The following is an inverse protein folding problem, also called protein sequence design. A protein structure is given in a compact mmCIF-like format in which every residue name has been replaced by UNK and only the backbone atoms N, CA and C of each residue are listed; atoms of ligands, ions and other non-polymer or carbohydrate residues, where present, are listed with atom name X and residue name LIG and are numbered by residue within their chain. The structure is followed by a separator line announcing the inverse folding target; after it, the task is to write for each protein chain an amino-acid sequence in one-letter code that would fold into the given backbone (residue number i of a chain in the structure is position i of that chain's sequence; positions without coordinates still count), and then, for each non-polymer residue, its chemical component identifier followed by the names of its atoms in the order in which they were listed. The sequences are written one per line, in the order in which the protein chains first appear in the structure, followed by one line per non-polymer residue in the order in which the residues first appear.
data_IF_874078966664
#
_entry.id   IF_874078966664
#
_cell.length_a   1.000
_cell.length_b   1.000
_cell.length_c   1.000
_cell.angle_alpha   90.00
_cell.angle_beta   90.00
_cell.angle_gamma   90.00
#
_symmetry.space_group_name_H-M   'P 1'
#
loop_
_entity.id
_entity.type
_entity.pdbx_description
1 polymer ?
#
# COMPACT_ATOMS: atom_id res chain seq x y z
N UNK A 1 -5.01 -22.56 14.40
CA UNK A 1 -4.04 -21.53 14.07
C UNK A 1 -3.89 -21.18 12.84
N UNK A 2 -2.91 -21.90 11.77
CA UNK A 2 -3.25 -21.96 10.46
C UNK A 2 -3.69 -21.73 10.29
N UNK A 3 -5.35 -22.33 10.52
CA UNK A 3 -6.40 -22.06 10.06
C UNK A 3 -7.02 -20.81 9.70
N UNK A 4 -6.76 -19.94 10.11
CA UNK A 4 -6.76 -18.19 9.96
C UNK A 4 -6.20 -18.03 8.88
N UNK A 5 -5.15 -17.98 8.80
CA UNK A 5 -4.63 -17.62 7.72
C UNK A 5 -5.00 -18.32 6.23
N UNK A 6 -5.25 -19.78 6.51
CA UNK A 6 -5.72 -20.23 5.60
C UNK A 6 -6.77 -19.90 5.28
N UNK A 7 -7.96 -20.16 5.91
CA UNK A 7 -9.07 -18.88 5.43
C UNK A 7 -9.07 -17.64 5.00
N UNK A 8 -8.33 -16.69 5.39
CA UNK A 8 -7.76 -15.71 4.43
C UNK A 8 -7.77 -15.92 3.40
N UNK A 9 -6.48 -16.67 3.02
CA UNK A 9 -6.12 -17.14 1.95
C UNK A 9 -7.40 -17.87 0.99
N UNK A 10 -8.37 -18.47 1.48
CA UNK A 10 -9.47 -18.99 0.98
C UNK A 10 -10.27 -17.92 0.33
N UNK A 11 -10.52 -17.19 1.23
CA UNK A 11 -11.05 -16.03 0.96
C UNK A 11 -10.41 -15.31 -0.97
N UNK A 12 -9.47 -15.35 -0.78
CA UNK A 12 -8.66 -15.04 -2.18
C UNK A 12 -9.08 -15.81 -3.30
N UNK A 13 -9.10 -16.95 -3.66
CA UNK A 13 -9.65 -17.88 -4.45
C UNK A 13 -11.36 -17.86 -4.93
N UNK A 14 -11.97 -16.74 -3.81
CA UNK A 14 -13.27 -16.50 -4.21
C UNK A 14 -13.56 -15.14 -4.57
N UNK A 15 -12.44 -14.83 -4.50
CA UNK A 15 -12.61 -13.63 -5.18
C UNK A 15 -11.76 -13.19 -6.43
N UNK A 16 -10.81 -13.55 -6.93
CA UNK A 16 -10.19 -13.93 -7.66
C UNK A 16 -10.89 -14.28 -8.98
N UNK A 17 -12.57 -15.48 -8.46
CA UNK A 17 -13.02 -15.74 -9.90
C UNK A 17 -14.01 -15.40 -10.36
N UNK A 18 -14.42 -14.01 -8.98
CA UNK A 18 -15.46 -12.84 -9.65
C UNK A 18 -14.51 -11.66 -10.53
N UNK A 19 -14.98 -10.98 -11.42
CA UNK A 19 -13.53 -10.02 -11.66
C UNK A 19 -13.73 -8.90 -11.14
N UNK A 20 -13.68 -8.69 -10.02
CA UNK A 20 -13.84 -8.09 -8.95
C UNK A 20 -12.92 -6.78 -8.97
N UNK A 21 -13.32 -5.64 -9.23
CA UNK A 21 -12.14 -4.40 -9.52
C UNK A 21 -11.68 -3.96 -8.33
N UNK A 22 -11.89 -4.42 -6.80
CA UNK A 22 -11.25 -3.81 -5.67
C UNK A 22 -9.98 -5.29 -5.77
N UNK A 23 -10.25 -6.23 -5.92
CA UNK A 23 -9.51 -7.69 -6.28
C UNK A 23 -8.08 -6.85 -7.17
N UNK A 24 -8.53 -6.29 -8.15
CA UNK A 24 -8.04 -5.93 -9.61
C UNK A 24 -6.99 -5.42 -8.58
N UNK A 25 -7.38 -3.84 -8.26
CA UNK A 25 -6.46 -2.79 -7.46
C UNK A 25 -5.53 -3.38 -6.81
N UNK A 26 -6.18 -3.76 -5.86
CA UNK A 26 -5.20 -3.69 -4.34
C UNK A 26 -3.66 -5.01 -4.89
N UNK A 27 -4.50 -5.87 -6.14
CA UNK A 27 -3.43 -6.50 -6.50
C UNK A 27 -2.19 -6.03 -7.39
N UNK A 28 -2.19 -5.19 -8.20
CA UNK A 28 -1.95 -4.37 -8.71
C UNK A 28 -1.32 -3.51 -7.51
N UNK A 29 -1.64 -2.91 -7.25
CA UNK A 29 -0.78 -1.89 -5.87
C UNK A 29 0.34 -2.31 -5.31
N UNK A 30 0.22 -3.90 -4.80
CA UNK A 30 1.17 -4.51 -4.09
C UNK A 30 1.89 -4.52 -5.29
N UNK A 31 1.84 -5.20 -6.13
CA UNK A 31 2.49 -5.66 -7.06
C UNK A 31 3.70 -3.91 -7.90
N UNK A 32 2.72 -3.39 -8.02
CA UNK A 32 3.35 -2.14 -7.98
C UNK A 32 4.65 -1.27 -7.25
N UNK A 33 3.80 -1.52 -5.92
CA UNK A 33 4.99 -0.87 -4.79
C UNK A 33 5.98 -2.19 -4.60
N UNK A 34 5.83 -3.87 -4.79
CA UNK A 34 7.00 -4.69 -4.64
C UNK A 34 8.21 -4.45 -5.59
N UNK A 35 7.37 -4.26 -6.85
CA UNK A 35 8.31 -4.60 -7.93
C UNK A 35 9.14 -3.26 -8.38
N UNK A 36 8.03 -2.25 -8.14
CA UNK A 36 8.85 -0.75 -9.25
C UNK A 36 8.86 0.44 -7.91
N UNK A 37 8.42 0.13 -6.41
CA UNK A 37 8.91 0.95 -5.36
C UNK A 37 10.26 0.30 -4.66
N UNK A 38 10.37 -0.88 -5.04
CA UNK A 38 11.21 -1.44 -4.02
C UNK A 38 12.08 -2.82 -5.03
N UNK A 39 12.70 -2.41 -5.90
CA UNK A 39 13.34 -3.18 -7.04
C UNK A 39 14.34 -4.07 -6.66
N UNK A 40 15.06 -3.65 -5.34
CA UNK A 40 16.10 -4.63 -4.67
C UNK A 40 15.52 -5.75 -3.65
N UNK A 41 14.39 -5.29 -3.79
CA UNK A 41 13.42 -6.92 -2.57
C UNK A 41 13.57 -8.10 -3.96
N UNK A 42 14.14 -8.24 -4.99
CA UNK A 42 13.77 -9.08 -5.73
C UNK A 42 12.64 -10.13 -5.60
N UNK A 43 11.53 -9.60 -5.31
CA UNK A 43 10.23 -10.14 -5.17
C UNK A 43 10.28 -10.84 -6.67
N UNK A 44 9.56 -12.42 -6.57
CA UNK A 44 9.24 -13.33 -7.96
C UNK A 44 7.71 -13.20 -8.06
N UNK A 45 7.17 -12.60 -8.77
CA UNK A 45 5.72 -12.39 -8.94
C UNK A 45 5.31 -14.01 -8.68
N UNK A 46 4.42 -14.60 -8.21
CA UNK A 46 4.28 -15.96 -8.46
C UNK A 46 2.26 -16.12 -7.98
N UNK A 47 1.76 -17.28 -8.32
CA UNK A 47 0.18 -17.49 -8.24
C UNK A 47 -0.26 -16.21 -8.87
N UNK A 48 -1.26 -15.66 -8.19
CA UNK A 48 -2.42 -14.47 -8.41
C UNK A 48 -1.53 -13.19 -9.20
N UNK A 49 -0.37 -13.08 -8.49
CA UNK A 49 0.63 -12.37 -8.73
C UNK A 49 1.36 -13.12 -9.79
N UNK A 50 1.19 -13.26 -10.81
CA UNK A 50 2.17 -13.65 -12.17
C UNK A 50 1.75 -13.48 -13.60
N UNK A 51 0.17 -13.24 -13.37
CA UNK A 51 0.02 -12.43 -14.22
C UNK A 51 -0.04 -10.42 -13.96
N UNK A 52 0.12 -9.86 -15.08
CA UNK A 52 0.01 -8.18 -14.87
C UNK A 52 -1.69 -8.19 -15.34
N UNK A 53 -2.36 -7.74 -14.72
CA UNK A 53 -3.81 -7.35 -15.12
C UNK A 53 -3.59 -6.55 -16.42
N UNK A 54 -4.20 -6.84 -17.62
CA UNK A 54 -4.50 -5.78 -18.31
C UNK A 54 -5.47 -4.43 -18.35
N UNK A 55 -6.57 -5.20 -17.22
CA UNK A 55 -7.26 -3.78 -16.79
C UNK A 55 -7.37 -3.49 -15.70
N UNK A 56 -5.96 -3.35 -15.26
CA UNK A 56 -5.78 -2.86 -14.42
C UNK A 56 -6.34 -1.42 -14.05
N UNK A 57 -7.23 -1.16 -13.22
CA UNK A 57 -7.81 0.30 -12.19
C UNK A 57 -6.45 1.25 -11.87
N UNK A 58 -5.01 0.88 -12.01
CA UNK A 58 -4.11 1.49 -11.12
C UNK A 58 -3.50 2.52 -11.99
N UNK A 59 -3.85 3.73 -12.03
CA UNK A 59 -3.43 4.77 -13.15
C UNK A 59 -2.15 5.16 -12.57
N UNK A 60 -1.54 5.70 -13.57
CA UNK A 60 -0.20 6.76 -13.51
C UNK A 60 -0.40 7.68 -12.32
N UNK A 61 -1.45 8.39 -12.32
CA UNK A 61 -1.53 9.80 -11.03
C UNK A 61 -1.85 8.71 -9.69
N UNK A 62 -2.38 7.46 -9.43
CA UNK A 62 -2.66 6.89 -8.23
C UNK A 62 -0.89 6.25 -8.07
N UNK A 63 -0.52 5.80 -8.85
CA UNK A 63 1.43 5.02 -8.67
C UNK A 63 2.29 6.41 -8.26
N UNK A 64 1.68 7.38 -8.68
CA UNK A 64 2.77 8.93 -8.40
C UNK A 64 1.97 9.29 -7.26
N UNK A 65 0.97 8.52 -6.55
CA UNK A 65 0.65 9.21 -5.72
C UNK A 65 1.42 8.31 -3.63
N UNK A 66 1.14 7.16 -4.53
CA UNK A 66 1.54 5.99 -3.13
C UNK A 66 3.17 6.19 -3.56
N UNK A 67 3.97 6.29 -4.80
CA UNK A 67 5.77 6.68 -4.69
C UNK A 67 5.99 8.07 -3.46
N UNK A 68 5.35 9.19 -3.92
CA UNK A 68 5.49 10.31 -3.62
C UNK A 68 4.99 9.94 -1.72
N UNK A 69 3.97 8.88 -1.17
CA UNK A 69 3.80 9.11 -0.13
C UNK A 69 4.72 8.07 0.57
N UNK A 70 5.15 6.96 0.06
CA UNK A 70 6.29 5.82 0.21
C UNK A 70 7.55 6.67 0.59
N UNK A 71 8.00 7.63 -0.49
CA UNK A 71 9.25 8.50 -0.19
C UNK A 71 9.25 9.67 1.04
N UNK A 72 8.07 9.90 1.19
CA UNK A 72 7.72 10.75 2.77
C UNK A 72 7.57 9.79 3.61
N UNK A 73 7.20 9.32 4.34
CA UNK A 73 6.84 7.99 5.29
C UNK A 73 7.54 6.69 5.61
N UNK A 74 8.09 6.72 4.47
CA UNK A 74 9.17 5.44 4.63
C UNK A 74 9.81 5.14 6.16
N UNK A 75 10.41 5.93 6.64
CA UNK A 75 11.26 6.43 7.89
C UNK A 75 10.59 5.91 8.94
N UNK A 76 9.08 6.62 8.82
CA UNK A 76 8.43 6.30 9.74
C UNK A 76 7.35 5.05 9.67
N UNK A 77 7.38 4.55 8.85
CA UNK A 77 6.57 3.48 8.74
C UNK A 77 7.32 2.37 9.12
N UNK A 78 9.12 2.30 8.82
CA UNK A 78 9.75 1.46 9.15
C UNK A 78 10.29 1.38 10.69
N UNK A 79 9.93 2.69 11.61
CA UNK A 79 10.12 2.82 12.90
C UNK A 79 9.00 1.97 13.44
N UNK A 80 7.77 2.04 12.52
CA UNK A 80 6.67 1.83 13.25
C UNK A 80 6.58 0.13 13.25
N UNK A 81 6.87 -0.35 12.02
CA UNK A 81 7.60 -1.95 11.80
C UNK A 81 8.43 -2.56 12.94
N UNK A 82 9.39 -1.71 13.54
CA UNK A 82 10.20 -2.28 14.03
C UNK A 82 9.86 -1.97 15.68
N UNK A 83 9.25 -1.38 15.55
CA UNK A 83 8.61 -1.15 17.07
C UNK A 83 7.18 -2.21 17.48
N UNK A 84 6.98 -2.55 16.24
CA UNK A 84 5.85 -3.36 16.26
C UNK A 84 6.77 -5.16 16.16
N UNK A 85 7.47 -5.20 15.20
CA UNK A 85 8.66 -6.46 15.78
C UNK A 85 10.15 -6.41 16.14
N UNK A 86 10.31 -6.06 17.23
CA UNK A 86 11.95 -5.93 17.55
C UNK A 86 12.99 -6.95 17.60
N UNK A 87 12.62 -7.91 17.41
CA UNK A 87 13.14 -9.22 16.68
C UNK A 87 12.67 -10.41 15.51
N UNK A 88 13.54 -10.16 14.77
CA UNK A 88 13.30 -11.30 13.60
C UNK A 88 12.22 -12.23 13.74
N UNK A 89 12.52 -13.05 14.90
CA UNK A 89 11.69 -14.34 14.83
C UNK A 89 10.38 -14.26 15.56
N UNK A 90 10.00 -13.07 15.47
CA UNK A 90 8.54 -12.40 15.90
C UNK A 90 7.92 -12.62 14.44
N UNK A 91 8.84 -11.80 13.40
CA UNK A 91 7.61 -12.00 12.37
C UNK A 91 7.36 -13.83 11.96
N UNK A 92 6.50 -13.18 11.57
CA UNK A 92 5.74 -15.03 11.41
C UNK A 92 4.51 -14.66 9.99
N UNK A 93 4.04 -15.27 9.30
CA UNK A 93 2.09 -14.95 8.54
C UNK A 93 1.66 -14.50 9.66
N UNK A 94 1.31 -15.12 10.77
CA UNK A 94 0.61 -14.70 12.15
C UNK A 94 0.76 -13.59 12.55
N UNK A 95 1.66 -12.98 12.60
CA UNK A 95 2.27 -11.85 13.62
C UNK A 95 1.69 -10.45 12.32
N UNK A 96 2.23 -11.08 10.96
CA UNK A 96 1.79 -9.92 9.80
C UNK A 96 0.44 -10.04 9.23
N UNK A 97 -0.45 -10.97 10.00
CA UNK A 97 -1.27 -10.87 9.70
C UNK A 97 -2.11 -9.99 10.79
N UNK A 98 -1.79 -10.11 12.32
CA UNK A 98 -2.54 -9.71 13.53
C UNK A 98 -2.31 -8.28 13.43
N UNK A 99 -0.88 -7.83 12.62
CA UNK A 99 -0.63 -6.45 12.67
C UNK A 99 -1.66 -5.98 11.02
N UNK A 100 -1.82 -6.05 10.34
CA UNK A 100 -2.62 -5.92 9.23
C UNK A 100 -3.98 -5.50 10.07
N UNK A 101 -4.58 -6.77 10.45
CA UNK A 101 -6.33 -6.60 11.31
C UNK A 101 -5.90 -5.53 11.95
N UNK A 102 -4.88 -5.51 12.87
CA UNK A 102 -4.86 -3.86 13.86
C UNK A 102 -4.52 -2.93 13.05
N UNK A 103 -4.45 -2.30 11.70
CA UNK A 103 -4.28 -1.36 11.33
C UNK A 103 -5.31 -1.10 10.99
N UNK A 104 -6.15 -2.44 10.00
CA UNK A 104 -7.27 -2.06 9.25
C UNK A 104 -8.64 -1.87 10.40
N UNK A 105 -8.37 -2.44 11.53
CA UNK A 105 -9.31 -1.81 12.69
C UNK A 105 -9.21 -0.34 12.85
N UNK A 106 -7.94 0.04 13.18
CA UNK A 106 -7.79 1.52 13.28
C UNK A 106 -8.49 2.59 12.57
N UNK A 107 -7.85 2.05 10.74
CA UNK A 107 -8.69 2.12 9.92
C UNK A 107 -10.21 2.85 9.82
N UNK A 108 -10.72 1.70 10.16
CA UNK A 108 -12.36 1.20 10.09
C UNK A 108 -12.83 1.84 11.26
N UNK A 109 -12.48 2.44 12.21
CA UNK A 109 -13.08 3.06 13.88
C UNK A 109 -12.84 4.65 13.48
N UNK A 110 -12.64 5.08 12.28
CA UNK A 110 -12.32 6.38 12.24
C UNK A 110 -13.12 7.00 10.70
N UNK A 111 -13.53 8.36 10.86
CA UNK A 111 -14.17 7.84 9.64
C UNK A 111 -13.69 8.55 8.33
N UNK A 112 -14.04 7.49 6.88
CA UNK A 112 -13.48 7.64 5.76
C UNK A 112 -12.60 8.69 5.16
N UNK A 113 -11.27 9.10 4.63
CA UNK A 113 -10.52 10.41 4.23
C UNK A 113 -9.88 9.22 3.39
N UNK A 114 -10.17 9.71 2.24
CA UNK A 114 -8.85 9.20 0.68
C UNK A 114 -7.25 9.20 1.28
N UNK A 115 -6.96 10.30 2.13
CA UNK A 115 -5.64 10.65 2.71
C UNK A 115 -5.45 9.91 3.45
N UNK A 116 -6.38 9.39 4.47
CA UNK A 116 -5.72 8.26 5.72
C UNK A 116 -5.96 6.84 5.09
N UNK A 117 -6.84 7.01 3.41
CA UNK A 117 -6.91 5.35 2.70
C UNK A 117 -5.42 5.45 2.02
N UNK A 118 -4.65 6.23 1.52
CA UNK A 118 -3.68 6.58 1.09
C UNK A 118 -2.42 5.57 2.08
N UNK A 119 -2.31 6.26 3.05
CA UNK A 119 -1.76 6.37 3.58
C UNK A 119 -1.56 4.97 3.98
N UNK A 120 -2.59 4.53 4.63
CA UNK A 120 -2.82 2.72 5.25
C UNK A 120 -2.54 1.55 3.81
N UNK A 121 -2.93 2.43 2.67
CA UNK A 121 -2.71 1.90 1.36
C UNK A 121 -0.98 1.06 1.44
N UNK A 122 -0.28 2.62 1.76
CA UNK A 122 1.18 2.67 1.66
C UNK A 122 1.48 1.96 2.56
N UNK A 123 1.21 2.18 4.07
CA UNK A 123 1.59 1.39 5.12
C UNK A 123 1.38 -0.78 4.94
N UNK A 124 0.31 -0.77 4.83
CA UNK A 124 0.16 -2.17 3.95
C UNK A 124 1.16 -2.68 3.58
N UNK A 125 1.41 -1.80 2.21
CA UNK A 125 2.18 -2.53 1.52
C UNK A 125 4.15 -2.50 1.66
N UNK A 126 4.19 -1.24 2.78
CA UNK A 126 5.76 -1.23 3.39
C UNK A 126 5.68 -2.33 4.25
N UNK A 127 4.74 -2.84 4.87
CA UNK A 127 4.33 -4.17 5.74
C UNK A 127 4.63 -5.21 5.05
N UNK A 128 4.05 -5.65 4.01
CA UNK A 128 4.31 -6.76 2.93
C UNK A 128 5.80 -6.98 2.36
N UNK A 129 6.79 -5.85 2.48
CA UNK A 129 7.84 -5.41 1.44
C UNK A 129 9.03 -6.30 2.71
N UNK A 130 8.02 -5.51 3.95
CA UNK A 130 9.65 -5.69 4.96
C UNK A 130 9.18 -7.25 5.92
N UNK A 131 8.53 -7.54 6.05
CA UNK A 131 7.79 -9.16 6.07
C UNK A 131 8.15 -9.98 5.24
N UNK A 132 8.15 -9.79 3.78
CA UNK A 132 8.59 -10.41 2.50
C UNK A 132 10.44 -10.52 3.04
N UNK A 133 10.70 -9.31 3.35
CA UNK A 133 12.29 -9.44 3.63
C UNK A 133 12.63 -10.32 4.66
N UNK A 134 12.00 -10.57 5.76
CA UNK A 134 12.46 -10.91 6.29
C UNK A 134 11.92 -12.38 6.43
N UNK A 135 11.55 -13.02 5.41
CA UNK A 135 11.32 -14.79 4.96
C UNK A 135 10.17 -14.91 4.82
N UNK A 136 8.84 -14.30 4.81
CA UNK A 136 7.37 -14.21 4.66
C UNK A 136 7.22 -14.51 3.66
N UNK A 137 7.20 -15.45 2.84
CA UNK A 137 6.74 -15.69 1.48
C UNK A 137 5.47 -15.25 1.21
N UNK A 138 4.39 -15.76 2.39
CA UNK A 138 3.07 -15.48 2.03
C UNK A 138 2.80 -13.77 2.15
N UNK A 139 3.59 -12.87 2.92
CA UNK A 139 2.76 -11.87 3.18
C UNK A 139 1.88 -11.18 2.35
N UNK A 140 2.53 -11.00 0.63
CA UNK A 140 1.79 -10.26 -0.11
C UNK A 140 0.63 -10.75 -0.69
N UNK A 141 -0.02 -12.32 -0.50
CA UNK A 141 -0.99 -12.86 -0.23
C UNK A 141 -1.73 -12.47 0.76
N UNK A 142 -1.19 -12.73 2.03
CA UNK A 142 -2.43 -12.17 3.39
C UNK A 142 -2.49 -10.72 3.20
N UNK A 143 -1.55 -9.33 2.90
CA UNK A 143 -1.71 -8.27 2.63
C UNK A 143 -2.43 -8.46 1.77
N UNK A 144 -2.96 -8.64 0.61
CA UNK A 144 -4.16 -8.18 -0.42
C UNK A 144 -5.39 -9.23 -0.30
N UNK A 145 -5.63 -10.38 0.76
CA UNK A 145 -6.79 -10.87 1.48
C UNK A 145 -7.04 -9.77 2.42
N UNK A 146 -6.27 -9.02 3.45
CA UNK A 146 -6.76 -8.12 4.09
C UNK A 146 -7.22 -6.86 3.73
N UNK A 147 -6.64 -5.87 2.52
CA UNK A 147 -6.92 -4.91 1.45
C UNK A 147 -8.53 -5.23 0.81
N UNK A 148 -8.37 -6.53 0.73
CA UNK A 148 -10.52 -6.53 -0.05
C UNK A 148 -11.28 -7.08 0.75
N UNK A 149 -10.88 -7.63 2.08
CA UNK A 149 -11.59 -7.58 2.90
C UNK A 149 -12.05 -6.51 3.66
N UNK A 150 -11.01 -5.60 3.84
CA UNK A 150 -11.30 -4.16 4.58
C UNK A 150 -12.61 -3.12 3.54
N UNK A 151 -11.71 -3.23 1.99
CA UNK A 151 -12.85 -2.80 0.96
C UNK A 151 -13.80 -2.69 1.10
N UNK A 152 -14.56 -4.22 1.20
CA UNK A 152 -15.50 -5.49 1.33
C UNK A 152 -15.91 -4.15 2.52
N UNK A 153 -16.09 -4.66 3.60
CA UNK A 153 -16.65 -4.01 4.88
C UNK A 153 -17.15 -2.92 5.24
N UNK A 154 -15.78 -1.90 4.59
CA UNK A 154 -16.10 -0.66 4.62
C UNK A 154 -17.17 -0.24 3.51
N UNK A 155 -17.44 -1.25 2.51
CA UNK A 155 -19.06 -0.57 1.57
C UNK A 155 -20.19 -1.09 2.22
N UNK A 156 -19.96 -2.38 2.89
CA UNK A 156 -20.85 -2.98 3.64
C UNK A 156 -21.63 -1.74 5.02
N UNK A 157 -20.49 -1.09 5.72
CA UNK A 157 -20.92 -0.42 6.87
C UNK A 157 -20.81 1.08 5.89
N UNK A 158 -21.10 1.09 4.37
CA UNK A 158 -21.63 2.59 4.08
C UNK A 158 -20.83 3.82 4.15
N UNK A 159 -19.16 3.26 4.64
CA UNK A 159 -18.64 4.11 4.94
C UNK A 159 -17.70 4.71 3.40
N UNK A 160 -17.83 3.84 1.96
CA UNK A 160 -17.25 4.13 0.92
C UNK A 160 -18.41 4.14 -0.24
N UNK A 161 -18.34 4.23 -1.01
CA UNK A 161 -19.05 4.42 -1.99
C UNK A 161 -19.08 3.14 -2.79
N UNK A 162 -20.11 3.12 -4.50
CA UNK A 162 -19.55 2.21 -5.84
C UNK A 162 -18.45 3.56 -6.54
N UNK A 163 -18.43 4.29 -5.89
CA UNK A 163 -17.34 5.21 -7.56
C UNK A 163 -15.83 5.58 -6.12
N UNK A 164 -15.62 4.57 -5.08
CA UNK A 164 -14.50 4.49 -4.63
C UNK A 164 -13.55 5.46 -5.18
N UNK A 165 -13.01 4.18 -6.43
CA UNK A 165 -11.76 4.25 -7.09
C UNK A 165 -11.84 5.57 -8.02
N UNK A 166 -12.73 6.05 -8.37
CA UNK A 166 -12.78 7.53 -8.99
C UNK A 166 -12.44 8.71 -7.85
N UNK A 167 -13.33 8.61 -6.57
CA UNK A 167 -13.02 9.29 -5.33
C UNK A 167 -12.06 9.82 -5.40
N UNK A 168 -11.16 8.46 -5.04
CA UNK A 168 -9.48 7.80 -4.53
C UNK A 168 -9.13 8.38 -5.70
N UNK A 169 -8.99 8.45 -7.18
CA UNK A 169 -8.10 8.94 -8.22
C UNK A 169 -7.96 10.46 -8.56
N UNK A 170 -9.25 10.93 -8.44
CA UNK A 170 -9.47 13.03 -8.05
C UNK A 170 -8.69 12.95 -7.22
N UNK A 171 -8.38 12.33 -6.01
CA UNK A 171 -7.95 12.81 -4.52
C UNK A 171 -6.53 12.89 -5.04
N UNK A 172 -5.83 11.36 -6.10
CA UNK A 172 -4.60 11.48 -5.73
C UNK A 172 -4.17 12.64 -7.21
N UNK A 173 -4.83 12.96 -7.74
CA UNK A 173 -4.65 13.82 -8.89
C UNK A 173 -4.20 15.19 -8.14
N UNK A 174 -5.04 15.90 -6.90
CA UNK A 174 -4.82 16.61 -6.50
C UNK A 174 -3.72 16.66 -5.62
N UNK A 175 -3.28 15.39 -4.36
CA UNK A 175 -2.19 14.87 -4.01
C UNK A 175 -0.78 15.34 -5.01
N UNK A 176 -1.15 14.82 -6.14
CA UNK A 176 0.55 14.82 -6.56
C UNK A 176 0.91 16.06 -6.60
N UNK A 177 -0.97 16.74 -7.34
CA UNK A 177 -0.03 18.27 -7.80
C UNK A 177 0.70 19.13 -6.35
N UNK A 178 -0.10 19.11 -5.47
CA UNK A 178 0.22 19.42 -4.36
C UNK A 178 1.61 19.13 -3.70
N UNK A 179 1.85 18.02 -3.36
CA UNK A 179 3.35 17.77 -3.54
C UNK A 179 4.28 17.85 -4.76
N UNK A 180 4.33 18.11 -5.86
CA UNK A 180 5.23 18.63 -6.56
C UNK A 180 5.33 19.93 -6.52
N UNK A 181 3.76 20.82 -5.61
CA UNK A 181 4.00 22.33 -5.90
C UNK A 181 5.08 22.42 -4.59
N UNK A 182 5.40 21.62 -3.48
CA UNK A 182 5.71 21.86 -2.25
C UNK A 182 7.39 21.06 -2.59
N UNK A 183 7.53 20.03 -3.58
CA UNK A 183 8.96 20.02 -3.59
C UNK A 183 9.43 21.00 -4.58
N UNK A 184 8.82 21.66 -5.53
CA UNK A 184 9.35 22.80 -6.18
C UNK A 184 10.08 24.15 -5.11
N UNK A 185 8.96 24.30 -4.25
CA UNK A 185 9.32 25.46 -3.17
C UNK A 185 10.23 25.09 -2.25
N UNK A 186 11.09 23.78 -1.95
CA UNK A 186 11.44 23.31 -1.16
C UNK A 186 13.21 23.12 -1.65
N UNK A 187 13.05 23.55 -2.97
CA UNK A 187 14.80 23.23 -3.79
C UNK A 187 15.17 25.02 -3.17
N UNK A 188 16.15 24.73 -2.92
CA UNK A 188 17.22 25.71 -2.71
C UNK A 188 17.13 27.05 -3.79
N UNK A 189 16.86 28.03 -3.60
CA UNK A 189 17.84 29.33 -4.51
C UNK A 189 18.68 29.08 -4.36
N UNK A 190 19.30 28.34 -5.97
CA UNK A 190 20.83 28.81 -6.35
C UNK A 190 21.43 29.85 -6.35
N UNK A 191 22.27 29.73 -4.96
CA UNK A 191 23.30 30.95 -4.42
C UNK A 191 23.90 31.42 -5.90
N UNK A 192 22.85 32.34 -6.47
CA UNK A 192 23.99 33.27 -7.76
C UNK A 192 25.09 33.54 -6.35
N UNK A 193 26.56 32.77 -6.81
CA UNK A 193 27.85 33.36 -6.45
C UNK A 193 28.23 34.24 -7.84
N UNK A 194 27.88 35.83 -7.24
CA UNK A 194 27.96 36.81 -7.83
C UNK A 194 29.33 37.14 -7.52
N UNK A 195 30.43 36.66 -8.13
CA UNK A 195 31.81 36.89 -8.42
C UNK A 195 31.71 38.35 -9.26
N UNK A 196 31.60 39.31 -8.55
CA UNK A 196 32.36 40.57 -8.31
C UNK A 196 33.12 40.78 -8.45
N UNK A 197 33.61 41.31 -9.76
CA UNK A 197 35.21 41.72 -9.80
C UNK A 197 35.87 41.80 -9.05
N UNK A 198 37.21 41.58 -8.73
CA UNK A 198 38.51 42.55 -8.80
C UNK A 198 39.27 41.52 -9.71
#
# INVERSE_FOLDING_TARGET
MDDTVDSFLNILKKEENENNVDFGFAKNLLRYVLLECYPTSNWQPNGIFAEDSMNSPLSLVVKSAVKMCLESNSEDMRDDFEFVFPYQDQISDVGHLDELLSLKIVLENKPFHNSSFLDYLCRFSEYTMLSYWSGIMLAPHITLAVICIMIREMREFGKITENLWKDFEDFCETYVQDEQRKRKLSKPKRRWNMFCAI
#
